data_IF_779875271389
#
_entry.id   IF_779875271389
#
_cell.length_a   1.000
_cell.length_b   1.000
_cell.length_c   1.000
_cell.angle_alpha   90.00
_cell.angle_beta   90.00
_cell.angle_gamma   90.00
#
_symmetry.space_group_name_H-M   'P 1'
#
loop_
_entity.id
_entity.type
_entity.pdbx_description
1 polymer ?
#
# COMPACT_ATOMS: atom_id res chain seq x y z
N UNK A 1 36.55 5.61 7.27
CA UNK A 1 37.97 4.70 7.34
C UNK A 1 37.22 3.19 7.73
N UNK A 2 37.34 2.33 6.87
CA UNK A 2 36.65 1.28 6.70
C UNK A 2 36.74 -0.38 7.73
N UNK A 3 36.14 -0.79 6.55
CA UNK A 3 36.23 -2.34 7.02
C UNK A 3 34.97 -3.60 5.83
N UNK A 4 35.49 -3.95 5.30
CA UNK A 4 34.38 -4.68 4.45
C UNK A 4 34.56 -6.26 5.42
N UNK A 5 33.28 -6.78 5.63
CA UNK A 5 32.87 -8.26 5.55
C UNK A 5 32.15 -8.92 4.58
N UNK A 6 32.70 -9.93 3.94
CA UNK A 6 32.06 -10.72 2.68
C UNK A 6 31.42 -11.85 3.58
N UNK A 7 30.08 -12.00 3.08
CA UNK A 7 29.16 -13.02 3.23
C UNK A 7 28.64 -13.79 2.24
N UNK A 8 29.01 -14.23 1.69
CA UNK A 8 28.73 -15.40 0.83
C UNK A 8 26.95 -16.06 0.53
N UNK A 9 25.95 -15.96 0.01
CA UNK A 9 24.59 -16.31 0.83
C UNK A 9 24.63 -18.07 -0.51
N UNK A 10 24.53 -19.12 0.50
CA UNK A 10 23.82 -20.29 -0.40
C UNK A 10 23.07 -20.50 -0.90
N UNK A 11 22.30 -20.69 -1.89
CA UNK A 11 21.33 -20.58 -2.29
C UNK A 11 21.00 -22.28 -2.79
N UNK A 12 19.92 -22.89 -2.35
CA UNK A 12 19.11 -24.36 -2.56
C UNK A 12 18.11 -24.03 -3.12
N UNK A 13 18.14 -25.16 -4.50
CA UNK A 13 16.86 -24.73 -5.74
C UNK A 13 15.73 -25.90 -5.21
N UNK A 14 14.55 -25.76 -5.39
CA UNK A 14 13.34 -26.78 -5.19
C UNK A 14 13.33 -27.04 -7.11
N UNK A 15 12.83 -28.45 -6.64
CA UNK A 15 12.53 -29.96 -7.82
C UNK A 15 10.85 -28.90 -8.42
N UNK A 16 10.82 -28.81 -9.77
CA UNK A 16 10.10 -28.74 -10.63
C UNK A 16 9.31 -30.07 -10.83
N UNK A 17 7.76 -30.16 -10.83
CA UNK A 17 6.84 -31.05 -10.91
C UNK A 17 6.68 -31.25 -12.17
N UNK A 18 6.48 -32.67 -12.47
CA UNK A 18 5.90 -32.74 -14.04
C UNK A 18 4.67 -32.58 -14.08
N UNK A 19 4.20 -32.12 -15.40
CA UNK A 19 3.02 -32.36 -15.82
C UNK A 19 3.09 -32.76 -17.74
N UNK A 20 2.37 -33.61 -17.69
CA UNK A 20 2.23 -34.65 -19.10
C UNK A 20 1.60 -33.30 -19.90
N UNK A 21 1.69 -33.44 -21.38
CA UNK A 21 0.76 -33.03 -22.47
C UNK A 21 1.38 -33.83 -23.84
N UNK A 22 0.84 -35.09 -24.71
CA UNK A 22 1.17 -35.96 -25.75
C UNK A 22 0.96 -34.80 -26.94
N UNK A 23 1.39 -35.62 -27.61
CA UNK A 23 1.46 -34.39 -28.79
C UNK A 23 0.05 -34.51 -30.16
N UNK A 24 -0.53 -34.11 -30.99
CA UNK A 24 -0.89 -33.73 -31.51
C UNK A 24 -1.09 -32.81 -33.09
N UNK A 25 0.09 -32.94 -33.64
CA UNK A 25 0.47 -32.00 -34.82
C UNK A 25 0.91 -32.25 -35.73
N UNK A 26 0.99 -33.20 -36.36
CA UNK A 26 1.39 -34.47 -37.27
C UNK A 26 0.60 -35.24 -38.32
N UNK A 27 -0.33 -33.46 -38.93
CA UNK A 27 -1.35 -34.22 -39.94
C UNK A 27 -1.48 -33.14 -40.85
N UNK A 28 -0.34 -32.46 -41.80
CA UNK A 28 -0.50 -32.04 -43.19
C UNK A 28 1.03 -31.83 -44.12
N UNK A 29 1.34 -32.79 -44.06
CA UNK A 29 3.15 -33.32 -44.73
C UNK A 29 2.84 -34.38 -45.43
N UNK A 30 1.85 -34.58 -46.31
CA UNK A 30 1.81 -35.61 -47.67
C UNK A 30 0.40 -35.61 -47.87
N UNK A 31 0.78 -34.80 -49.29
CA UNK A 31 0.12 -35.03 -50.77
C UNK A 31 1.20 -34.27 -51.68
N UNK A 32 2.53 -34.52 -52.48
CA UNK A 32 2.32 -34.03 -53.66
C UNK A 32 3.16 -35.41 -54.26
N UNK A 33 2.80 -36.40 -55.24
CA UNK A 33 3.09 -37.17 -55.92
C UNK A 33 3.96 -36.57 -56.60
N UNK A 34 5.23 -37.51 -57.22
CA UNK A 34 6.25 -36.94 -58.10
C UNK A 34 5.86 -37.26 -59.12
N UNK A 35 5.59 -36.42 -60.31
CA UNK A 35 5.30 -37.06 -61.89
C UNK A 35 6.71 -37.09 -61.91
N UNK A 36 7.63 -37.94 -62.75
CA UNK A 36 8.73 -37.93 -63.24
C UNK A 36 8.98 -37.37 -64.68
N UNK A 37 9.35 -36.65 -65.28
CA UNK A 37 9.45 -36.33 -66.91
C UNK A 37 9.54 -34.77 -67.30
N UNK A 38 11.31 -34.41 -68.05
CA UNK A 38 11.14 -33.21 -68.72
C UNK A 38 11.42 -32.06 -68.29
N UNK A 39 13.02 -31.82 -68.95
CA UNK A 39 13.73 -30.56 -69.07
C UNK A 39 13.44 -29.17 -68.76
N UNK A 40 13.62 -28.61 -67.62
CA UNK A 40 14.11 -27.49 -67.77
C UNK A 40 12.82 -26.09 -67.88
N UNK A 41 12.22 -25.82 -66.91
CA UNK A 41 10.85 -25.01 -66.78
C UNK A 41 10.46 -24.60 -65.33
N UNK A 42 10.59 -23.47 -64.79
CA UNK A 42 10.49 -22.58 -63.59
C UNK A 42 9.36 -21.87 -63.95
N UNK A 43 7.99 -23.35 -63.51
CA UNK A 43 6.70 -23.13 -63.52
C UNK A 43 6.39 -23.00 -62.22
N UNK A 44 5.23 -21.46 -61.75
CA UNK A 44 5.03 -21.22 -60.50
C UNK A 44 3.72 -22.06 -59.96
N UNK A 45 3.41 -22.50 -58.75
CA UNK A 45 2.12 -23.07 -58.49
C UNK A 45 1.57 -22.51 -58.30
N UNK A 46 -0.06 -23.07 -58.24
CA UNK A 46 -1.22 -22.36 -58.45
C UNK A 46 -0.90 -21.26 -56.94
N UNK A 47 -2.28 -20.46 -56.88
CA UNK A 47 -2.47 -19.60 -55.58
C UNK A 47 -3.00 -20.11 -54.75
N UNK A 48 -2.54 -20.06 -53.34
CA UNK A 48 -2.77 -20.33 -52.29
C UNK A 48 -4.49 -20.36 -52.02
N UNK A 49 -5.69 -20.20 -51.66
CA UNK A 49 -6.77 -19.99 -50.84
C UNK A 49 -6.11 -18.42 -50.32
N UNK A 50 -7.05 -17.32 -49.94
CA UNK A 50 -7.08 -15.89 -49.58
C UNK A 50 -6.85 -16.47 -48.33
N UNK A 51 -5.90 -15.50 -47.41
CA UNK A 51 -5.36 -15.94 -46.27
C UNK A 51 -6.62 -15.38 -45.14
N UNK A 52 -7.97 -14.68 -45.74
CA UNK A 52 -8.96 -14.48 -44.82
C UNK A 52 -9.98 -14.73 -45.58
N UNK A 53 -11.10 -14.78 -44.63
CA UNK A 53 -12.71 -15.16 -45.31
C UNK A 53 -13.19 -13.75 -45.96
N UNK A 54 -12.71 -12.37 -45.30
CA UNK A 54 -13.34 -11.20 -45.26
C UNK A 54 -12.52 -10.18 -45.46
N UNK A 55 -12.72 -9.07 -46.20
CA UNK A 55 -11.98 -7.71 -46.41
C UNK A 55 -10.49 -8.62 -47.21
N UNK A 56 -8.62 -7.95 -47.31
CA UNK A 56 -8.23 -7.54 -47.69
C UNK A 56 -7.27 -8.57 -47.17
N UNK A 57 -6.75 -9.50 -48.30
CA UNK A 57 -5.91 -10.55 -47.84
C UNK A 57 -4.66 -11.05 -48.47
N UNK A 58 -3.81 -11.96 -48.24
CA UNK A 58 -3.09 -12.37 -49.02
C UNK A 58 -3.11 -13.97 -49.73
N UNK A 59 -2.28 -13.90 -50.66
CA UNK A 59 -2.06 -15.32 -51.42
C UNK A 59 -0.77 -15.36 -51.93
N UNK A 60 -0.29 -16.85 -51.22
CA UNK A 60 1.21 -17.29 -51.96
C UNK A 60 1.47 -18.20 -52.92
N UNK A 61 2.01 -18.02 -54.00
CA UNK A 61 2.50 -19.18 -54.83
C UNK A 61 4.02 -19.19 -54.29
N UNK A 62 4.83 -20.68 -54.76
CA UNK A 62 6.01 -21.46 -54.70
C UNK A 62 6.24 -21.74 -56.02
N UNK A 63 7.82 -21.60 -56.13
CA UNK A 63 8.21 -22.41 -57.38
C UNK A 63 9.27 -23.11 -57.25
N UNK A 64 9.99 -24.05 -57.44
CA UNK A 64 10.71 -24.80 -57.23
C UNK A 64 11.79 -25.10 -58.67
N UNK A 65 13.23 -25.05 -57.88
CA UNK A 65 14.14 -24.52 -59.19
C UNK A 65 15.51 -25.92 -58.63
N UNK A 66 15.21 -26.71 -59.45
CA UNK A 66 16.32 -27.70 -59.67
C UNK A 66 17.74 -27.37 -60.88
N UNK A 67 18.65 -27.15 -60.44
CA UNK A 67 19.71 -26.93 -60.81
C UNK A 67 20.71 -28.28 -60.76
N UNK A 68 21.27 -29.09 -62.23
CA UNK A 68 22.03 -29.91 -61.75
C UNK A 68 23.83 -29.62 -61.76
N UNK A 69 23.86 -28.36 -61.52
CA UNK A 69 25.33 -27.82 -61.76
C UNK A 69 26.27 -27.04 -60.91
N UNK A 70 24.82 -26.04 -59.96
CA UNK A 70 25.13 -25.54 -59.07
C UNK A 70 25.28 -24.29 -59.59
N UNK A 71 24.61 -23.66 -60.69
CA UNK A 71 24.16 -22.39 -60.78
C UNK A 71 22.85 -21.87 -59.85
N UNK A 72 22.96 -20.55 -59.24
CA UNK A 72 22.80 -20.25 -58.33
C UNK A 72 21.23 -19.45 -58.77
N UNK A 73 20.01 -19.96 -58.62
CA UNK A 73 18.37 -19.74 -59.03
C UNK A 73 18.18 -18.08 -59.05
N UNK A 74 18.01 -17.73 -60.35
CA UNK A 74 17.62 -16.09 -60.48
C UNK A 74 16.12 -15.94 -60.18
N UNK A 75 16.07 -14.95 -59.01
CA UNK A 75 14.25 -14.58 -58.76
C UNK A 75 14.17 -15.42 -57.68
N UNK A 76 12.77 -14.51 -56.94
CA UNK A 76 12.23 -15.07 -55.99
C UNK A 76 11.92 -16.51 -56.30
N UNK A 77 11.43 -17.61 -54.74
CA UNK A 77 11.16 -18.75 -55.34
C UNK A 77 9.94 -18.94 -54.52
N UNK A 78 8.95 -17.65 -53.67
CA UNK A 78 7.79 -17.58 -53.37
C UNK A 78 7.56 -16.04 -53.59
N UNK A 79 6.40 -15.99 -53.99
CA UNK A 79 5.45 -14.44 -54.46
C UNK A 79 4.18 -14.66 -53.49
N UNK A 80 4.01 -13.22 -53.38
CA UNK A 80 2.59 -13.21 -52.38
C UNK A 80 1.96 -12.18 -53.20
N UNK A 81 0.46 -12.12 -53.44
CA UNK A 81 -0.18 -10.94 -53.92
C UNK A 81 -1.20 -10.93 -52.97
N UNK A 82 -1.96 -9.69 -53.49
CA UNK A 82 -3.22 -9.26 -52.72
C UNK A 82 -4.45 -10.04 -52.78
N UNK A 83 -5.33 -10.40 -51.87
CA UNK A 83 -6.41 -10.65 -52.47
C UNK A 83 -7.54 -10.31 -51.47
N UNK A 84 -9.08 -9.70 -52.18
CA UNK A 84 -9.99 -9.08 -51.78
C UNK A 84 -11.07 -9.99 -51.71
N UNK A 85 -11.73 -9.84 -50.66
CA UNK A 85 -13.30 -10.39 -50.33
C UNK A 85 -14.05 -9.42 -50.17
N UNK A 86 -15.42 -9.63 -50.49
CA UNK A 86 -16.55 -8.66 -50.38
C UNK A 86 -17.37 -8.50 -49.42
N UNK A 87 -17.10 -9.61 -48.48
CA UNK A 87 -17.69 -10.19 -46.95
C UNK A 87 -17.09 -8.70 -45.90
N UNK A 88 -17.78 -7.93 -45.48
CA UNK A 88 -17.63 -7.01 -44.19
C UNK A 88 -16.97 -8.07 -43.42
N UNK A 89 -15.84 -7.52 -42.81
CA UNK A 89 -15.22 -8.20 -41.24
C UNK A 89 -15.92 -8.17 -40.17
N UNK A 90 -16.19 -8.50 -39.37
CA UNK A 90 -16.59 -8.46 -37.91
C UNK A 90 -15.96 -7.46 -37.39
N UNK A 91 -16.25 -6.30 -36.88
CA UNK A 91 -16.06 -5.33 -35.95
C UNK A 91 -15.90 -5.59 -33.96
N UNK A 92 -15.22 -5.90 -33.45
CA UNK A 92 -15.40 -6.20 -32.39
C UNK A 92 -15.55 -4.90 -31.59
N UNK A 93 -15.93 -4.84 -30.16
CA UNK A 93 -16.35 -4.02 -29.84
C UNK A 93 -14.98 -3.47 -28.69
N UNK A 94 -14.64 -1.76 -28.83
CA UNK A 94 -13.57 -1.70 -27.81
C UNK A 94 -13.77 -0.75 -26.85
N UNK A 95 -13.20 -1.21 -25.94
CA UNK A 95 -13.36 -0.33 -24.46
C UNK A 95 -12.31 1.49 -25.21
N UNK A 96 -13.07 2.56 -24.61
CA UNK A 96 -11.90 3.76 -24.52
C UNK A 96 -11.26 3.39 -23.51
N UNK A 97 -10.10 4.87 -23.25
CA UNK A 97 -9.52 4.73 -22.59
C UNK A 97 -10.44 5.16 -20.99
N UNK A 98 -9.48 4.68 -20.22
CA UNK A 98 -10.18 4.92 -18.58
C UNK A 98 -10.17 6.15 -18.14
N UNK A 99 -11.48 6.98 -17.66
CA UNK A 99 -11.37 8.25 -17.17
C UNK A 99 -10.62 8.13 -16.10
N UNK A 100 -9.68 9.80 -15.78
CA UNK A 100 -9.38 9.46 -14.45
C UNK A 100 -10.12 9.41 -13.16
N UNK A 101 -9.08 8.96 -12.09
CA UNK A 101 -9.96 8.82 -10.98
C UNK A 101 -10.74 9.74 -10.17
N UNK A 102 -11.42 9.30 -9.65
CA UNK A 102 -12.27 10.15 -8.82
C UNK A 102 -11.23 10.64 -7.60
N UNK A 103 -11.60 11.81 -7.23
CA UNK A 103 -11.21 12.42 -5.07
C UNK A 103 -11.96 10.69 -4.62
N UNK A 104 -11.40 10.68 -3.85
CA UNK A 104 -11.72 9.83 -2.43
C UNK A 104 -12.98 10.05 -1.52
N UNK A 105 -13.84 8.64 -2.01
CA UNK A 105 -15.51 9.06 -1.37
C UNK A 105 -15.36 9.88 0.32
N UNK A 106 -14.14 9.61 0.89
CA UNK A 106 -13.99 10.62 2.39
C UNK A 106 -12.86 11.07 2.37
N UNK A 107 -12.32 12.60 3.11
CA UNK A 107 -11.32 13.48 3.29
C UNK A 107 -10.48 12.69 4.20
N UNK A 108 -11.11 11.84 5.27
CA UNK A 108 -10.13 10.56 6.01
C UNK A 108 -10.79 9.66 6.20
N UNK A 109 -10.11 8.59 6.91
CA UNK A 109 -10.16 7.19 6.75
C UNK A 109 -10.32 6.14 5.24
N UNK A 110 -10.98 5.34 5.32
CA UNK A 110 -11.05 4.35 4.47
C UNK A 110 -12.27 4.77 3.06
N UNK A 111 -11.92 4.67 2.08
CA UNK A 111 -12.98 5.58 0.88
C UNK A 111 -12.43 4.62 -0.03
N UNK A 112 -12.96 4.97 -1.03
CA UNK A 112 -12.79 4.27 -2.39
C UNK A 112 -13.30 5.42 -3.21
N UNK A 113 -12.44 5.42 -4.57
CA UNK A 113 -12.26 6.30 -5.99
C UNK A 113 -12.97 4.74 -7.02
N UNK A 114 -13.05 5.67 -7.70
CA UNK A 114 -13.65 5.42 -9.17
C UNK A 114 -13.63 6.09 -10.19
N UNK A 115 -13.58 5.00 -11.41
CA UNK A 115 -13.46 5.34 -13.00
C UNK A 115 -14.05 4.84 -13.11
N UNK A 116 -14.31 5.37 -15.05
CA UNK A 116 -15.27 4.74 -15.62
C UNK A 116 -14.37 5.02 -16.99
N UNK A 117 -15.40 3.72 -17.85
CA UNK A 117 -14.68 3.60 -19.77
C UNK A 117 -15.63 3.06 -20.46
N UNK A 118 -15.88 3.90 -21.86
CA UNK A 118 -17.35 3.76 -22.60
C UNK A 118 -17.09 2.71 -23.67
N UNK A 119 -17.61 1.99 -23.90
CA UNK A 119 -17.45 1.02 -24.81
C UNK A 119 -18.31 1.37 -26.19
N UNK A 120 -17.18 1.01 -27.31
CA UNK A 120 -17.63 1.36 -28.85
C UNK A 120 -18.61 0.09 -29.19
N UNK A 121 -19.82 0.39 -29.47
CA UNK A 121 -20.08 -0.60 -29.99
C UNK A 121 -19.97 -1.76 -31.52
N UNK A 122 -19.74 -3.03 -30.70
CA UNK A 122 -19.53 -3.88 -32.26
C UNK A 122 -20.43 -3.82 -33.44
N UNK A 123 -19.43 -3.80 -34.64
CA UNK A 123 -20.18 -3.78 -36.16
C UNK A 123 -20.41 -5.50 -36.62
N UNK A 124 -20.92 -5.69 -37.81
CA UNK A 124 -21.08 -6.62 -38.39
C UNK A 124 -20.93 -8.33 -37.94
N UNK A 125 -21.37 -8.43 -36.59
CA UNK A 125 -21.43 -9.57 -35.97
C UNK A 125 -19.82 -9.83 -34.68
N UNK A 126 -19.50 -8.75 -34.59
CA UNK A 126 -18.24 -8.56 -33.80
C UNK A 126 -19.09 -9.25 -32.11
N UNK A 127 -18.71 -9.34 -31.70
CA UNK A 127 -18.12 -9.34 -30.37
C UNK A 127 -18.61 -8.16 -28.91
N UNK A 128 -19.05 -8.06 -28.27
CA UNK A 128 -19.23 -7.14 -27.24
C UNK A 128 -18.06 -6.69 -26.34
N UNK A 129 -17.84 -5.54 -25.93
CA UNK A 129 -16.85 -4.95 -24.90
C UNK A 129 -17.05 -6.30 -23.79
N UNK A 130 -16.04 -7.20 -23.12
CA UNK A 130 -15.98 -8.36 -21.86
C UNK A 130 -15.22 -7.47 -21.03
N UNK A 131 -16.10 -7.49 -19.71
CA UNK A 131 -15.93 -6.68 -18.19
C UNK A 131 -16.44 -5.53 -18.25
N UNK A 132 -16.34 -4.94 -16.84
CA UNK A 132 -17.06 -3.94 -16.07
C UNK A 132 -16.77 -2.62 -16.97
N UNK A 133 -17.79 -1.99 -16.87
CA UNK A 133 -17.52 0.12 -17.74
C UNK A 133 -17.01 0.50 -16.28
N UNK A 134 -17.36 0.52 -14.80
CA UNK A 134 -16.78 1.19 -13.50
C UNK A 134 -15.83 0.46 -12.60
N UNK A 135 -14.74 0.87 -12.21
CA UNK A 135 -13.86 0.43 -11.67
C UNK A 135 -13.57 1.09 -10.34
N UNK A 136 -13.91 0.60 -9.10
CA UNK A 136 -13.82 1.00 -7.82
C UNK A 136 -12.29 0.30 -7.52
N UNK A 137 -11.98 1.03 -6.78
CA UNK A 137 -10.19 1.35 -5.71
C UNK A 137 -10.32 1.61 -4.46
N UNK A 138 -9.67 1.18 -3.42
CA UNK A 138 -9.98 1.46 -2.16
C UNK A 138 -8.97 2.90 -2.07
N UNK A 139 -8.80 3.64 -1.19
CA UNK A 139 -8.29 4.79 -0.94
C UNK A 139 -8.17 5.31 0.36
N UNK A 140 -6.88 5.52 1.21
CA UNK A 140 -6.70 5.81 2.64
C UNK A 140 -5.86 7.06 2.38
N UNK A 141 -6.45 8.30 2.94
CA UNK A 141 -5.57 9.59 3.23
C UNK A 141 -5.20 9.54 4.30
N UNK A 142 -5.66 10.05 5.73
CA UNK A 142 -5.24 10.04 7.14
C UNK A 142 -6.37 9.05 7.59
N UNK A 143 -5.54 9.30 9.22
CA UNK A 143 -6.59 9.02 10.15
C UNK A 143 -7.50 10.24 10.26
N UNK A 144 -8.95 9.54 10.54
CA UNK A 144 -10.00 10.62 10.63
C UNK A 144 -10.22 11.25 12.06
N UNK A 145 -10.03 12.67 12.04
CA UNK A 145 -10.21 13.54 13.36
C UNK A 145 -11.48 12.64 14.53
N UNK A 146 -11.47 12.37 15.78
CA UNK A 146 -11.73 11.98 16.45
C UNK A 146 -12.22 12.83 17.87
N UNK A 147 -13.52 13.79 17.78
CA UNK A 147 -13.92 14.48 18.86
C UNK A 147 -13.74 14.11 20.15
N UNK A 148 -13.33 14.83 21.18
CA UNK A 148 -13.94 14.38 22.31
C UNK A 148 -14.88 14.32 22.56
N UNK A 149 -15.79 13.07 23.01
CA UNK A 149 -17.27 12.89 23.34
C UNK A 149 -17.42 13.17 25.05
N UNK A 150 -18.36 13.40 25.70
CA UNK A 150 -18.82 13.09 27.10
C UNK A 150 -19.14 11.83 27.31
N UNK A 151 -18.45 11.44 27.92
CA UNK A 151 -19.53 9.75 28.39
C UNK A 151 -20.65 10.19 28.88
N UNK A 152 -21.72 9.26 29.36
CA UNK A 152 -22.42 9.64 30.38
C UNK A 152 -22.26 10.01 31.38
N UNK A 153 -23.42 10.64 31.85
CA UNK A 153 -23.22 11.78 33.57
C UNK A 153 -23.32 10.36 34.21
N UNK A 154 -22.46 10.50 35.17
CA UNK A 154 -22.82 9.78 36.98
C UNK A 154 -24.63 10.01 37.08
N UNK A 155 -24.69 8.98 38.01
CA UNK A 155 -25.70 9.25 38.67
C UNK A 155 -25.41 10.16 39.83
N UNK A 156 -26.55 10.92 39.70
CA UNK A 156 -26.41 12.21 40.97
C UNK A 156 -26.46 11.52 42.28
N UNK A 157 -25.46 11.87 42.92
CA UNK A 157 -24.81 11.89 44.27
C UNK A 157 -26.32 11.67 45.20
N UNK A 158 -26.28 11.42 46.32
CA UNK A 158 -27.18 11.45 47.31
C UNK A 158 -27.43 12.76 47.59
N UNK A 159 -28.43 13.44 47.66
CA UNK A 159 -28.10 14.78 48.60
C UNK A 159 -27.55 15.17 49.51
N UNK A 160 -27.25 16.46 49.43
CA UNK A 160 -26.00 16.68 50.40
C UNK A 160 -26.53 16.85 52.03
N UNK A 161 -27.87 16.76 52.31
CA UNK A 161 -28.85 17.05 53.44
C UNK A 161 -29.39 15.63 52.98
N UNK A 162 -29.66 15.23 54.43
CA UNK A 162 -30.98 14.13 54.95
C UNK A 162 -31.85 14.45 54.95
N UNK A 163 -31.90 15.68 55.11
CA UNK A 163 -33.52 17.04 55.47
C UNK A 163 -33.43 18.17 55.21
N UNK A 164 -34.43 18.75 54.74
CA UNK A 164 -34.19 20.20 54.10
C UNK A 164 -33.88 20.22 53.33
N UNK A 165 -33.61 21.73 52.59
CA UNK A 165 -33.10 21.74 51.13
C UNK A 165 -31.08 21.74 51.03
N UNK A 166 -31.14 20.89 50.08
CA UNK A 166 -29.25 20.40 49.85
C UNK A 166 -28.92 20.52 48.68
N UNK A 167 -28.10 20.27 48.02
CA UNK A 167 -27.40 19.96 46.77
C UNK A 167 -27.13 18.32 46.45
N UNK A 168 -27.46 18.19 45.50
CA UNK A 168 -26.78 16.98 44.71
C UNK A 168 -26.25 17.42 43.29
N UNK A 169 -24.87 16.30 43.12
CA UNK A 169 -24.00 16.77 42.63
C UNK A 169 -23.71 15.54 41.48
N UNK A 170 -23.31 15.62 39.91
CA UNK A 170 -22.71 14.63 39.32
C UNK A 170 -21.98 14.84 38.53
N UNK A 171 -21.36 14.09 37.52
CA UNK A 171 -19.62 14.43 36.98
C UNK A 171 -20.04 13.39 35.52
N UNK A 172 -19.18 13.47 35.02
CA UNK A 172 -18.94 13.13 33.50
C UNK A 172 -17.09 13.25 33.27
N UNK A 173 -17.09 12.34 32.64
CA UNK A 173 -15.89 12.13 31.48
C UNK A 173 -15.98 12.49 30.59
N UNK A 174 -14.67 13.26 29.59
CA UNK A 174 -14.53 13.23 28.31
C UNK A 174 -13.85 12.21 27.84
N UNK A 175 -14.01 11.89 26.32
CA UNK A 175 -13.04 11.01 26.17
C UNK A 175 -12.17 11.60 25.63
N UNK A 176 -10.69 11.37 25.19
CA UNK A 176 -9.37 12.04 24.92
C UNK A 176 -9.85 12.34 22.95
N UNK A 177 -9.85 13.63 22.36
CA UNK A 177 -9.40 14.50 21.48
C UNK A 177 -8.40 13.13 20.22
N UNK A 178 -8.87 13.12 19.11
CA UNK A 178 -7.76 12.09 18.18
C UNK A 178 -7.51 13.37 16.99
N UNK A 179 -6.34 12.90 16.59
CA UNK A 179 -6.06 13.04 14.86
C UNK A 179 -6.54 14.52 14.77
N UNK A 180 -6.34 15.27 15.59
CA UNK A 180 -7.00 16.59 15.10
C UNK A 180 -8.75 17.27 15.29
N UNK A 181 -8.89 16.26 16.08
CA UNK A 181 -10.82 16.33 17.02
C UNK A 181 -10.44 17.36 17.46
N UNK A 182 -11.67 17.92 18.43
CA UNK A 182 -12.32 18.90 18.90
C UNK A 182 -12.43 18.21 20.49
N UNK A 183 -11.74 19.20 21.52
CA UNK A 183 -12.13 19.01 22.47
C UNK A 183 -13.45 19.14 23.40
N UNK A 184 -14.03 17.80 23.97
CA UNK A 184 -15.27 18.23 24.83
C UNK A 184 -15.67 19.38 25.51
N UNK A 185 -16.97 19.98 24.68
CA UNK A 185 -17.55 21.55 24.84
C UNK A 185 -18.46 21.54 26.50
N UNK A 186 -18.76 21.91 27.01
CA UNK A 186 -19.52 22.77 28.12
C UNK A 186 -19.04 21.87 29.73
N UNK A 187 -19.77 22.30 30.91
CA UNK A 187 -19.14 21.76 32.12
C UNK A 187 -19.10 20.06 32.30
N UNK A 188 -17.72 20.11 32.71
CA UNK A 188 -17.92 18.37 33.50
C UNK A 188 -18.32 18.27 34.37
N UNK A 189 -18.95 19.06 35.42
CA UNK A 189 -19.86 18.53 36.95
C UNK A 189 -21.43 19.95 36.65
N UNK A 190 -22.21 19.17 37.31
CA UNK A 190 -23.62 19.67 37.48
C UNK A 190 -23.92 19.79 38.74
N UNK A 191 -24.58 20.96 39.15
CA UNK A 191 -24.86 20.54 40.51
C UNK A 191 -26.70 21.07 40.59
N UNK A 192 -27.32 20.63 41.62
CA UNK A 192 -29.05 20.52 41.17
C UNK A 192 -29.03 21.02 42.74
N UNK A 193 -30.29 21.46 43.29
CA UNK A 193 -31.13 21.93 44.53
C UNK A 193 -31.95 20.24 44.56
N UNK A 194 -31.78 19.66 45.75
CA UNK A 194 -32.60 18.66 46.42
C UNK A 194 -33.58 18.93 47.64
N UNK A 195 -34.60 18.56 48.21
CA UNK A 195 -35.52 18.89 49.55
C UNK A 195 -35.69 17.24 49.34
N UNK A 196 -35.51 17.08 51.14
CA UNK A 196 -35.75 15.80 52.04
C UNK A 196 -36.55 16.04 53.44
N UNK A 197 -38.07 15.65 52.99
CA UNK A 197 -38.98 16.38 54.26
C UNK A 197 -39.12 15.56 55.12
N UNK A 198 -38.41 15.23 55.19
CA UNK A 198 -38.26 14.20 56.85
C UNK A 198 -36.78 14.54 57.92
N UNK A 199 -36.63 15.44 58.61
CA UNK A 199 -35.86 15.57 60.06
C UNK A 199 -36.13 14.95 60.62
N UNK A 200 -35.38 13.67 60.98
CA UNK A 200 -35.33 13.02 61.98
C UNK A 200 -33.75 12.83 62.94
N UNK A 201 -33.89 13.67 64.01
CA UNK A 201 -32.70 13.76 64.61
C UNK A 201 -31.34 13.28 64.46
N UNK A 202 -30.30 12.65 63.73
CA UNK A 202 -29.74 11.47 63.66
C UNK A 202 -28.24 11.89 63.31
N UNK A 203 -27.15 12.10 64.55
CA UNK A 203 -26.17 12.50 63.66
C UNK A 203 -25.58 11.58 63.16
N UNK A 204 -25.60 10.99 62.18
CA UNK A 204 -25.56 10.05 61.55
C UNK A 204 -24.61 10.85 59.87
N UNK A 205 -23.72 9.60 59.32
CA UNK A 205 -23.32 9.96 57.72
C UNK A 205 -23.80 9.40 57.08
N UNK A 206 -24.24 10.04 55.72
CA UNK A 206 -24.61 9.76 54.60
C UNK A 206 -23.65 8.61 54.16
N UNK A 207 -24.21 7.69 53.00
CA UNK A 207 -23.88 6.95 52.36
C UNK A 207 -22.36 7.79 51.47
N UNK A 208 -20.92 7.31 51.57
CA UNK A 208 -20.26 7.63 50.84
C UNK A 208 -19.98 7.61 49.07
N UNK A 209 -19.72 9.11 48.69
CA UNK A 209 -19.85 9.40 47.11
C UNK A 209 -18.63 8.72 46.81
N UNK A 210 -19.13 8.58 45.30
CA UNK A 210 -17.72 7.96 44.32
C UNK A 210 -16.52 8.22 44.67
N UNK A 211 -15.12 7.68 44.41
CA UNK A 211 -13.91 8.09 44.33
C UNK A 211 -13.93 8.92 43.23
N UNK A 212 -13.29 10.34 43.70
CA UNK A 212 -12.54 10.94 41.80
C UNK A 212 -12.12 10.57 40.74
N UNK A 213 -11.96 10.65 40.12
CA UNK A 213 -10.37 10.04 38.95
C UNK A 213 -8.93 10.66 40.28
N UNK A 214 -8.11 9.58 39.16
CA UNK A 214 -6.30 9.51 40.21
C UNK A 214 -6.01 10.81 39.65
N UNK A 215 -5.53 11.72 41.19
CA UNK A 215 -4.88 12.88 40.89
C UNK A 215 -3.59 12.96 39.84
N UNK A 216 -2.87 12.01 39.82
CA UNK A 216 -1.62 11.51 38.91
C UNK A 216 -2.00 10.21 38.35
N UNK A 217 -1.04 10.37 37.17
CA UNK A 217 -1.12 8.74 36.36
C UNK A 217 -0.34 7.84 37.03
N UNK A 218 0.84 8.43 37.53
CA UNK A 218 1.80 8.17 37.84
C UNK A 218 2.73 8.28 39.01
N UNK A 219 3.73 7.83 40.23
CA UNK A 219 4.27 8.11 41.15
C UNK A 219 3.32 8.71 42.24
N UNK A 220 2.61 8.00 42.55
CA UNK A 220 1.34 8.16 43.22
C UNK A 220 0.38 9.43 43.47
N UNK A 221 -0.91 9.27 43.01
CA UNK A 221 -1.92 9.99 42.99
C UNK A 221 -2.95 10.11 43.93
N UNK A 222 -3.63 10.86 44.05
CA UNK A 222 -5.07 10.38 45.71
C UNK A 222 -6.12 10.68 44.56
N UNK A 223 -6.85 9.88 45.14
CA UNK A 223 -8.11 10.23 44.71
C UNK A 223 -9.22 9.91 46.09
N UNK A 224 -10.62 10.97 45.84
CA UNK A 224 -11.16 11.77 47.11
C UNK A 224 -12.99 11.29 46.97
N UNK A 225 -13.68 11.46 48.57
CA UNK A 225 -14.87 10.81 48.40
C UNK A 225 -15.25 11.70 49.66
N UNK A 226 -16.21 12.01 49.09
CA UNK A 226 -16.82 13.07 50.18
C UNK A 226 -18.13 12.38 50.89
N UNK A 227 -18.62 12.59 52.04
CA UNK A 227 -20.13 12.48 52.53
C UNK A 227 -19.81 13.56 53.55
N UNK A 228 -21.63 13.54 53.59
CA UNK A 228 -22.02 14.66 54.85
C UNK A 228 -23.05 14.33 56.06
N UNK A 229 -22.25 15.10 57.07
CA UNK A 229 -23.17 14.35 58.28
C UNK A 229 -24.78 15.15 58.04
N UNK A 230 -25.28 14.04 58.41
CA UNK A 230 -26.85 14.40 58.72
C UNK A 230 -26.91 15.29 59.79
N UNK A 231 -27.83 16.65 60.07
CA UNK A 231 -28.66 16.78 61.26
C UNK A 231 -27.82 18.31 61.65
N UNK A 232 -26.34 17.92 61.01
CA UNK A 232 -25.59 19.14 62.08
C UNK A 232 -25.85 20.56 62.04
N UNK A 233 -26.66 20.99 61.08
CA UNK A 233 -27.42 22.24 60.84
C UNK A 233 -28.80 22.48 61.70
N UNK A 234 -28.82 21.63 61.91
CA UNK A 234 -30.66 21.85 62.43
C UNK A 234 -30.36 21.02 64.43
N UNK A 235 -29.56 20.10 64.83
CA UNK A 235 -29.02 19.97 66.01
C UNK A 235 -27.97 20.04 66.72
N UNK A 236 -26.81 20.87 65.94
CA UNK A 236 -25.44 21.04 65.96
C UNK A 236 -24.78 20.25 66.97
N UNK A 237 -25.19 18.97 66.26
CA UNK A 237 -24.50 17.58 66.94
C UNK A 237 -23.36 17.27 65.50
N UNK A 238 -22.38 17.41 65.83
CA UNK A 238 -21.34 16.67 64.95
C UNK A 238 -21.22 15.20 64.78
N UNK A 239 -21.32 14.93 63.60
CA UNK A 239 -21.11 12.95 63.31
C UNK A 239 -19.29 13.16 63.76
N UNK A 240 -19.19 11.78 63.96
CA UNK A 240 -17.72 11.47 64.45
C UNK A 240 -16.73 10.75 63.64
N UNK A 241 -15.87 11.30 62.78
CA UNK A 241 -15.13 10.76 61.92
C UNK A 241 -14.81 12.08 60.92
N UNK A 242 -14.34 12.19 59.61
CA UNK A 242 -14.33 12.89 58.52
C UNK A 242 -15.45 12.59 57.66
N UNK A 243 -15.65 14.26 57.24
CA UNK A 243 -16.32 14.17 55.79
C UNK A 243 -15.66 13.79 54.40
N UNK A 244 -14.39 13.84 54.51
CA UNK A 244 -13.67 13.29 53.45
C UNK A 244 -12.66 11.76 54.15
N UNK A 245 -12.43 11.25 52.76
CA UNK A 245 -11.59 10.32 52.65
C UNK A 245 -10.70 10.39 51.09
N UNK A 246 -9.60 9.90 51.77
CA UNK A 246 -8.48 10.11 50.39
C UNK A 246 -7.88 8.90 50.48
N UNK A 247 -8.13 8.07 49.41
CA UNK A 247 -6.94 6.95 49.25
C UNK A 247 -5.81 7.34 47.71
N UNK A 248 -4.86 6.85 48.27
CA UNK A 248 -3.94 6.04 47.11
C UNK A 248 -3.80 5.53 45.74
N UNK A 249 -3.62 6.14 44.80
CA UNK A 249 -4.03 5.36 43.14
C UNK A 249 -2.57 5.77 42.61
N UNK A 250 -2.37 5.25 41.27
CA UNK A 250 -1.22 5.23 40.33
C UNK A 250 0.08 5.47 40.91
N UNK A 251 0.14 4.33 41.67
CA UNK A 251 1.77 3.55 42.26
C UNK A 251 2.48 3.29 41.39
N UNK A 252 2.06 2.94 40.36
CA UNK A 252 3.22 2.74 39.21
C UNK A 252 4.62 3.89 38.91
N UNK A 253 5.36 3.88 39.57
CA UNK A 253 6.64 4.73 39.18
C UNK A 253 6.30 5.48 38.09
N UNK A 254 6.24 6.78 37.92
CA UNK A 254 6.67 7.61 36.46
C UNK A 254 7.88 7.68 35.50
N UNK A 255 8.51 6.89 35.07
CA UNK A 255 9.64 7.04 34.00
C UNK A 255 10.73 8.23 34.54
N UNK A 256 11.76 8.01 35.38
CA UNK A 256 12.48 9.27 35.84
C UNK A 256 13.21 10.03 34.87
N UNK A 257 13.30 11.36 35.12
CA UNK A 257 13.70 11.94 33.70
C UNK A 257 15.37 11.65 33.53
N UNK A 258 16.13 10.70 33.61
CA UNK A 258 16.72 10.08 33.38
C UNK A 258 16.78 8.90 32.66
N UNK A 259 15.56 8.49 32.62
CA UNK A 259 14.95 7.13 32.21
C UNK A 259 13.95 7.34 30.88
N UNK A 260 14.25 8.87 30.54
CA UNK A 260 13.54 9.38 29.11
C UNK A 260 14.29 9.93 28.21
N UNK A 261 14.65 9.76 27.08
CA UNK A 261 15.48 10.21 25.87
C UNK A 261 14.85 11.75 25.70
N UNK A 262 15.92 12.42 25.72
CA UNK A 262 15.86 13.91 25.32
C UNK A 262 15.51 14.42 24.32
N UNK A 263 15.12 15.60 24.02
CA UNK A 263 14.57 16.09 22.90
C UNK A 263 16.32 15.95 22.42
N UNK A 264 16.24 16.13 20.35
CA UNK A 264 17.88 15.48 20.25
C UNK A 264 17.21 15.85 18.74
N UNK A 265 18.64 16.28 18.01
CA UNK A 265 18.58 16.75 16.66
C UNK A 265 19.26 15.97 15.60
N UNK A 266 19.09 15.11 15.01
CA UNK A 266 19.59 14.43 13.88
C UNK A 266 19.38 14.82 12.55
N UNK A 267 20.42 15.09 11.65
CA UNK A 267 19.63 15.06 9.91
C UNK A 267 18.75 15.91 10.00
N UNK A 268 18.37 16.86 10.71
CA UNK A 268 17.11 17.95 10.37
C UNK A 268 16.07 17.41 11.09
N UNK A 269 16.24 16.16 11.77
CA UNK A 269 14.96 15.50 12.11
C UNK A 269 14.91 15.56 13.91
N UNK A 270 13.83 16.15 14.44
CA UNK A 270 13.95 16.59 15.79
C UNK A 270 12.55 14.88 16.20
N UNK A 271 13.96 14.54 17.22
CA UNK A 271 13.39 13.08 17.90
C UNK A 271 12.65 13.61 19.35
N UNK A 272 11.49 13.41 19.49
CA UNK A 272 10.72 13.45 20.65
C UNK A 272 11.11 13.24 21.82
N UNK A 273 11.33 13.69 23.28
CA UNK A 273 11.21 12.94 24.31
C UNK A 273 10.39 11.60 24.30
N UNK A 274 10.86 10.46 24.41
CA UNK A 274 10.01 9.28 24.71
C UNK A 274 10.67 8.31 26.23
N UNK A 275 10.11 7.66 26.70
CA UNK A 275 10.29 6.60 28.13
C UNK A 275 11.46 5.68 27.12
N UNK A 276 12.41 5.12 27.91
CA UNK A 276 13.51 3.86 27.52
C UNK A 276 12.28 3.06 27.26
N UNK A 277 12.23 2.52 26.36
CA UNK A 277 11.26 0.83 25.62
C UNK A 277 10.91 1.35 24.33
N UNK A 278 10.28 2.78 24.28
CA UNK A 278 9.83 3.35 22.98
C UNK A 278 10.49 3.49 22.19
N UNK A 279 9.66 3.29 20.76
CA UNK A 279 9.97 3.81 19.60
C UNK A 279 9.48 5.35 19.42
N UNK A 280 10.23 6.16 19.09
CA UNK A 280 9.92 7.34 18.11
C UNK A 280 9.75 7.16 16.36
N UNK A 281 9.01 8.22 16.00
CA UNK A 281 8.88 7.81 14.15
C UNK A 281 9.33 9.17 14.00
N UNK A 282 9.80 9.48 12.65
CA UNK A 282 9.83 10.56 11.98
C UNK A 282 10.01 10.46 10.52
N UNK A 283 9.36 11.06 9.26
CA UNK A 283 9.57 11.16 8.10
C UNK A 283 10.97 10.63 7.72
N UNK A 284 10.82 9.95 6.53
CA UNK A 284 12.02 10.22 5.98
C UNK A 284 12.59 11.52 5.46
N UNK A 285 13.97 11.90 5.23
CA UNK A 285 14.28 12.98 4.31
C UNK A 285 13.52 13.14 3.20
N UNK A 286 13.53 14.87 3.08
CA UNK A 286 13.00 15.14 1.70
C UNK A 286 13.19 14.01 0.35
N UNK A 287 14.30 13.58 0.36
CA UNK A 287 14.80 12.80 -0.82
C UNK A 287 14.44 11.08 -0.75
N UNK A 288 13.39 10.95 0.05
CA UNK A 288 12.53 9.39 0.36
C UNK A 288 11.08 9.74 0.99
N UNK A 289 11.04 8.56 0.66
CA UNK A 289 9.39 8.42 1.02
C UNK A 289 9.44 7.27 2.34
N UNK A 290 8.57 7.21 3.30
CA UNK A 290 8.13 6.24 4.00
C UNK A 290 8.75 6.77 5.85
N UNK A 291 8.95 6.02 6.95
CA UNK A 291 9.43 6.52 7.98
C UNK A 291 10.88 5.88 8.69
N UNK A 292 11.86 6.82 9.34
CA UNK A 292 12.47 6.72 10.15
C UNK A 292 12.19 6.20 11.68
N UNK A 293 12.65 5.41 12.56
CA UNK A 293 12.55 5.10 13.77
C UNK A 293 13.52 5.44 14.33
N UNK A 294 13.77 5.84 15.83
CA UNK A 294 14.70 5.12 17.08
C UNK A 294 13.95 5.07 18.22
N UNK A 295 14.76 4.23 18.43
CA UNK A 295 15.07 3.15 19.88
C UNK A 295 14.95 4.47 20.81
N UNK A 296 14.49 4.37 22.01
CA UNK A 296 15.05 4.83 23.32
C UNK A 296 15.06 4.13 23.88
N UNK A 297 16.88 3.37 24.63
CA UNK A 297 17.18 2.05 25.35
C UNK A 297 17.94 3.03 26.51
N UNK A 298 18.08 1.87 27.28
CA UNK A 298 18.45 2.57 28.81
C UNK A 298 20.44 2.07 28.56
N UNK A 299 21.03 2.91 28.68
CA UNK A 299 22.45 2.18 29.35
C UNK A 299 22.56 1.17 30.44
N UNK A 300 23.74 0.62 30.91
CA UNK A 300 23.76 -0.28 32.16
C UNK A 300 23.94 0.71 33.36
N UNK A 301 23.92 1.80 33.38
CA UNK A 301 23.74 2.81 34.43
C UNK A 301 22.23 3.37 34.28
N UNK A 302 21.29 2.69 34.04
CA UNK A 302 19.91 3.13 33.62
C UNK A 302 19.64 4.53 33.15
N UNK A 303 20.51 5.04 32.24
CA UNK A 303 20.31 6.35 32.02
C UNK A 303 19.87 6.02 30.50
N UNK A 304 18.76 6.66 29.95
CA UNK A 304 18.81 6.73 28.83
C UNK A 304 19.12 7.19 27.43
N UNK A 305 19.15 7.05 26.33
CA UNK A 305 20.09 7.02 24.95
C UNK A 305 19.42 6.72 24.05
N UNK A 306 19.49 7.60 22.72
CA UNK A 306 18.99 6.95 21.95
C UNK A 306 20.02 6.50 20.70
N UNK A 307 18.98 5.08 20.29
CA UNK A 307 19.99 4.41 19.59
C UNK A 307 20.44 5.09 17.98
N UNK A 308 21.00 4.37 17.02
CA UNK A 308 21.17 4.41 15.81
C UNK A 308 19.67 4.79 15.05
N UNK A 309 19.33 5.62 13.98
CA UNK A 309 18.47 5.67 13.55
C UNK A 309 18.42 4.81 12.66
N UNK A 310 17.23 4.35 12.65
CA UNK A 310 16.57 3.21 11.54
C UNK A 310 16.16 4.00 10.62
N UNK A 311 16.87 3.52 9.17
CA UNK A 311 16.24 4.20 8.00
C UNK A 311 15.81 2.74 7.10
N UNK A 312 15.12 2.17 7.72
CA UNK A 312 15.04 0.20 7.31
C UNK A 312 13.59 0.87 6.13
N UNK A 313 12.81 2.01 6.77
CA UNK A 313 11.28 2.43 5.45
C UNK A 313 12.00 3.20 5.34
N UNK A 314 12.52 4.01 4.65
CA UNK A 314 12.70 5.00 4.25
C UNK A 314 13.01 4.61 2.67
N UNK A 315 12.78 4.97 1.36
CA UNK A 315 12.81 4.14 -0.34
C UNK A 315 12.97 5.89 -0.49
N UNK A 316 14.27 5.83 -1.59
CA UNK A 316 14.64 7.42 -2.08
C UNK A 316 13.60 7.39 -3.21
N UNK A 317 13.41 8.69 -3.64
CA UNK A 317 12.47 8.87 -4.24
C UNK A 317 12.82 8.57 -5.99
N UNK A 318 14.16 8.15 -5.90
CA UNK A 318 14.85 7.49 -7.46
C UNK A 318 14.29 5.97 -7.35
N UNK A 319 14.71 5.25 -6.37
CA UNK A 319 13.81 3.89 -6.98
C UNK A 319 12.75 3.87 -7.04
N UNK A 320 11.63 4.82 -6.27
CA UNK A 320 10.09 4.74 -6.31
C UNK A 320 9.60 5.42 -7.99
N UNK A 321 10.43 6.28 -8.29
CA UNK A 321 10.54 6.45 -9.60
C UNK A 321 10.37 5.36 -10.53
N UNK A 322 11.77 4.78 -10.50
CA UNK A 322 11.97 3.33 -11.41
C UNK A 322 10.81 2.37 -11.29
N UNK A 323 10.33 2.59 -10.16
CA UNK A 323 9.36 1.19 -9.70
C UNK A 323 7.94 1.70 -10.48
N UNK A 324 7.90 3.01 -10.51
CA UNK A 324 6.71 3.77 -11.57
C UNK A 324 7.11 3.00 -12.86
N UNK A 325 8.06 3.62 -12.86
CA UNK A 325 8.36 3.38 -14.40
C UNK A 325 8.06 1.61 -14.90
N UNK A 326 8.37 0.70 -14.07
CA UNK A 326 7.92 -0.38 -14.33
C UNK A 326 6.98 -0.86 -14.57
N UNK A 327 6.00 0.13 -13.48
CA UNK A 327 4.38 -0.25 -13.94
C UNK A 327 3.99 0.74 -15.24
N UNK A 328 4.30 1.36 -15.55
CA UNK A 328 4.09 1.93 -17.10
C UNK A 328 4.60 0.99 -18.25
N UNK A 329 5.93 0.57 -18.01
CA UNK A 329 6.30 -0.29 -19.43
C UNK A 329 5.31 -1.70 -18.81
N UNK A 330 4.92 -2.11 -18.11
CA UNK A 330 4.15 -3.28 -18.03
C UNK A 330 2.49 -2.40 -18.36
N UNK A 331 2.34 -1.44 -18.05
CA UNK A 331 0.49 -0.95 -18.71
C UNK A 331 0.73 -0.66 -20.03
N UNK A 332 1.80 -0.40 -20.45
CA UNK A 332 1.63 -0.35 -22.19
C UNK A 332 1.83 -1.46 -22.75
N UNK A 333 1.39 -2.81 -22.62
CA UNK A 333 0.79 -3.68 -23.39
C UNK A 333 1.95 -4.27 -24.58
N UNK A 334 2.89 -3.24 -25.14
CA UNK A 334 3.67 -4.20 -26.10
C UNK A 334 4.00 -4.95 -26.17
N UNK A 335 4.83 -6.34 -25.91
CA UNK A 335 5.65 -7.07 -25.41
C UNK A 335 7.05 -7.19 -25.52
N UNK A 336 7.33 -6.57 -27.35
CA UNK A 336 8.64 -5.89 -27.40
C UNK A 336 9.36 -4.83 -26.80
N UNK A 337 8.47 -4.16 -26.92
CA UNK A 337 8.93 -2.64 -26.14
C UNK A 337 8.76 -3.08 -24.33
N UNK A 338 7.91 -3.96 -23.71
CA UNK A 338 8.55 -4.13 -22.80
C UNK A 338 10.01 -4.88 -22.44
N UNK A 339 10.39 -5.44 -23.42
CA UNK A 339 11.80 -6.09 -23.06
C UNK A 339 13.17 -4.98 -23.15
N UNK A 340 12.80 -3.61 -23.75
CA UNK A 340 13.64 -2.65 -24.14
C UNK A 340 13.53 -1.64 -22.74
N UNK A 341 12.06 -1.28 -22.50
CA UNK A 341 12.11 -0.58 -21.01
C UNK A 341 11.95 -1.46 -19.56
N UNK A 342 12.50 -2.64 -19.70
CA UNK A 342 12.63 -3.79 -18.70
C UNK A 342 14.53 -3.18 -18.67
N UNK A 343 15.16 -3.46 -19.62
CA UNK A 343 16.71 -3.51 -19.97
C UNK A 343 17.18 -1.82 -19.50
N UNK A 344 15.91 -1.19 -19.90
CA UNK A 344 16.13 0.61 -19.48
C UNK A 344 15.97 0.86 -17.83
N UNK A 345 15.09 -0.15 -17.05
CA UNK A 345 14.97 -0.10 -15.90
C UNK A 345 16.52 -0.37 -14.83
N UNK A 346 16.86 -1.81 -15.99
CA UNK A 346 17.41 -2.54 -14.85
C UNK A 346 18.86 -2.01 -15.34
N UNK A 347 19.45 -1.17 -16.02
CA UNK A 347 20.22 -0.30 -16.31
C UNK A 347 20.95 1.31 -15.19
N UNK A 348 19.02 1.38 -14.92
CA UNK A 348 19.23 2.42 -13.93
C UNK A 348 19.47 2.24 -13.15
N UNK A 349 18.56 0.63 -12.54
CA UNK A 349 18.91 0.52 -10.87
C UNK A 349 20.40 -0.07 -10.77
N UNK A 350 21.32 -0.50 -11.81
CA UNK A 350 22.83 -0.95 -11.90
C UNK A 350 23.36 0.23 -11.61
N UNK A 351 22.99 1.52 -12.08
CA UNK A 351 23.52 2.94 -11.82
C UNK A 351 23.50 3.64 -10.97
N UNK A 352 21.90 3.36 -10.01
CA UNK A 352 21.14 3.78 -8.37
C UNK A 352 22.20 2.88 -7.48
N UNK A 353 22.36 1.55 -7.63
CA UNK A 353 22.91 0.96 -6.40
C UNK A 353 24.66 1.18 -6.72
N UNK A 354 25.45 1.63 -7.73
CA UNK A 354 27.20 1.64 -7.80
C UNK A 354 26.99 2.73 -6.78
N UNK A 355 25.75 4.00 -6.93
CA UNK A 355 26.22 5.41 -6.38
C UNK A 355 26.51 4.78 -4.74
N UNK A 356 26.63 3.72 -4.08
CA UNK A 356 26.76 3.32 -2.53
C UNK A 356 25.97 4.13 -1.79
N UNK A 357 24.72 5.43 -2.24
CA UNK A 357 23.89 5.97 -1.47
C UNK A 357 22.71 5.86 -1.13
N UNK A 358 22.13 4.65 -0.86
CA UNK A 358 20.85 4.31 -0.54
C UNK A 358 20.61 3.73 0.97
N UNK A 359 19.01 4.27 1.08
CA UNK A 359 18.26 3.49 1.99
C UNK A 359 18.72 2.12 2.83
N UNK A 360 18.12 1.20 3.37
CA UNK A 360 18.22 -0.09 3.46
C UNK A 360 16.76 -0.38 2.99
N UNK A 361 15.79 0.65 3.00
CA UNK A 361 14.45 0.01 2.16
C UNK A 361 14.53 0.21 0.57
N UNK A 362 15.94 0.70 0.49
CA UNK A 362 16.18 0.89 -1.28
C UNK A 362 16.68 -0.29 -1.64
N UNK A 363 17.37 -1.49 -1.11
CA UNK A 363 17.63 -3.27 -1.22
C UNK A 363 16.39 -3.47 -1.33
N UNK A 364 15.16 -3.36 -0.77
CA UNK A 364 14.07 -4.07 -0.48
C UNK A 364 13.27 -3.88 -1.59
N UNK A 365 13.61 -2.59 -2.12
CA UNK A 365 12.54 -2.02 -3.36
C UNK A 365 13.47 -2.29 -4.38
N UNK A 366 14.68 -2.89 -4.76
CA UNK A 366 15.47 -3.39 -5.39
C UNK A 366 15.36 -4.43 -5.82
N UNK A 367 15.14 -5.34 -4.69
CA UNK A 367 14.85 -6.74 -5.05
C UNK A 367 13.25 -7.01 -5.96
N UNK A 368 12.29 -6.10 -5.04
CA UNK A 368 11.35 -6.49 -5.87
C UNK A 368 11.47 -5.59 -7.59
N UNK A 369 11.63 -4.77 -7.52
CA UNK A 369 12.31 -4.28 -9.22
C UNK A 369 12.57 -5.37 -10.18
N UNK A 370 14.20 -6.27 -9.27
CA UNK A 370 14.41 -7.17 -10.38
C UNK A 370 13.68 -8.37 -10.32
N UNK A 371 12.69 -8.86 -9.20
CA UNK A 371 11.73 -10.07 -9.66
C UNK A 371 10.65 -9.39 -10.56
N UNK A 372 9.84 -8.42 -10.60
CA UNK A 372 9.06 -8.00 -11.49
C UNK A 372 9.78 -7.73 -13.12
N UNK A 373 10.83 -7.53 -13.53
CA UNK A 373 11.64 -7.10 -14.27
C UNK A 373 12.10 -8.65 -14.73
N UNK A 374 12.43 -9.61 -13.53
CA UNK A 374 12.62 -11.11 -14.06
C UNK A 374 11.25 -12.05 -14.65
N UNK A 375 10.11 -11.54 -14.15
CA UNK A 375 9.02 -12.41 -14.80
C UNK A 375 8.21 -11.56 -15.56
N UNK A 376 9.04 -10.41 -16.10
CA UNK A 376 8.25 -9.69 -17.51
C UNK A 376 9.46 -10.48 -18.74
N UNK A 377 10.36 -10.60 -18.15
CA UNK A 377 11.74 -11.06 -19.56
C UNK A 377 11.27 -12.68 -19.74
N UNK A 378 10.72 -13.31 -18.91
CA UNK A 378 10.32 -14.74 -18.51
C UNK A 378 9.01 -14.98 -19.37
N UNK A 379 8.09 -13.34 -19.55
CA UNK A 379 6.48 -13.64 -19.88
C UNK A 379 6.92 -12.56 -21.89
N UNK A 380 8.19 -12.13 -22.21
CA UNK A 380 8.19 -11.84 -23.71
C UNK A 380 8.52 -12.63 -23.96
N UNK A 381 8.70 -13.07 -25.62
CA UNK A 381 8.98 -14.04 -26.57
C UNK A 381 10.08 -13.21 -27.18
N UNK A 382 11.30 -13.66 -27.35
CA UNK A 382 12.19 -12.85 -27.95
C UNK A 382 12.37 -13.22 -29.39
N UNK A 383 11.98 -12.49 -30.04
CA UNK A 383 12.34 -12.31 -31.27
C UNK A 383 13.63 -11.31 -32.04
N UNK A 384 14.39 -12.28 -32.61
CA UNK A 384 15.49 -10.92 -32.73
C UNK A 384 15.28 -10.59 -34.21
N UNK A 385 15.46 -8.93 -34.17
CA UNK A 385 15.39 -7.81 -34.81
C UNK A 385 16.25 -8.47 -35.74
N UNK A 386 16.03 -8.71 -36.95
CA UNK A 386 17.17 -8.94 -38.29
C UNK A 386 17.39 -7.03 -38.85
N UNK A 387 18.24 -6.32 -38.26
CA UNK A 387 18.90 -5.65 -38.78
C UNK A 387 19.96 -4.88 -38.29
N UNK A 388 21.13 -5.08 -38.37
CA UNK A 388 22.42 -5.13 -38.16
C UNK A 388 23.72 -5.54 -38.65
N UNK A 389 23.54 -5.91 -39.84
CA UNK A 389 25.31 -5.85 -40.81
C UNK A 389 24.87 -4.70 -41.77
N UNK A 390 25.06 -3.42 -42.03
CA UNK A 390 25.83 -2.74 -42.80
C UNK A 390 27.47 -2.94 -42.87
N UNK A 391 27.93 -4.05 -43.79
CA UNK A 391 29.20 -3.87 -43.94
C UNK A 391 29.68 -3.15 -44.34
N UNK A 392 30.39 -2.29 -44.35
CA UNK A 392 31.20 -1.07 -44.80
C UNK A 392 32.54 -1.77 -46.09
N UNK A 393 31.86 -1.79 -47.31
CA UNK A 393 32.49 -2.47 -48.31
C UNK A 393 33.31 -0.88 -48.58
N UNK A 394 34.11 -0.91 -48.49
CA UNK A 394 35.24 0.36 -49.22
C UNK A 394 35.95 -0.78 -49.92
N UNK A 395 35.85 -0.43 -51.51
CA UNK A 395 36.88 -0.38 -52.52
C UNK A 395 36.24 0.06 -53.84
N UNK A 396 36.99 0.65 -54.89
CA UNK A 396 38.42 0.42 -54.82
C UNK A 396 39.14 2.25 -55.10
#
# INVERSE_FOLDING_TARGET
>A
FGMMGDHTIKSQRPRSVHEKRVPQEQADAAKFMAQTGESGVEEWSQWSTCSVTCGQGSQVRTRTCVSPYGTHCSGPLRESRVCNNTALCPVHGVWEEWSPWSLCSFTCGRGQRTRTRSCTPPQYGGRPCEGPETHHKPCNIALCPVDGQWQEWSSWSQCSVTCSNGTQQRSRQCTAAAHGGSECRGPWAESRECYNPECTANGQWNQWGHWSGCSKSCDGGWERRMRTCQGAAVTGQQCEGTGEEVRRCSEQRCPAPYEICPEDYLMSMVWKRTPAGDLAFNQCPLNATGTTSRRCSLSLHGVAFWEQPSFARCISNEYRHLQHSIKEHLAKGQRILAGDGMSQVTKTLLDLTQRKNFYAGDLLMSVEILRNVTDTFKRARYVPASDGVQVRETSP
#
